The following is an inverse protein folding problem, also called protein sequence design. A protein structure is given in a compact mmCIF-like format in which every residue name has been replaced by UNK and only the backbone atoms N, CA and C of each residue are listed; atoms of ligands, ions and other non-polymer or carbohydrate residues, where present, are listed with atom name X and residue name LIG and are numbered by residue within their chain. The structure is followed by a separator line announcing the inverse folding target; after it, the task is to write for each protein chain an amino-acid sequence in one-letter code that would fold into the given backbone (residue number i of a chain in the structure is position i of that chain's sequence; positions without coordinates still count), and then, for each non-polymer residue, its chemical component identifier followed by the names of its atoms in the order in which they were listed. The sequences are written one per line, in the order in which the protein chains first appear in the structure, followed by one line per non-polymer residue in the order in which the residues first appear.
data_IF_023063118075
#
_entry.id   IF_023063118075
#
_cell.length_a   1.000
_cell.length_b   1.000
_cell.length_c   1.000
_cell.angle_alpha   90.00
_cell.angle_beta   90.00
_cell.angle_gamma   90.00
#
_symmetry.space_group_name_H-M   'P 1'
#
loop_
_entity.id
_entity.type
_entity.pdbx_description
1 polymer ?
#
# COMPACT_ATOMS: atom_id res chain seq x y z
N UNK A 1 -18.35 25.85 -15.67
CA UNK A 1 -18.43 25.49 -14.29
C UNK A 1 -17.46 24.88 -13.42
N UNK A 2 -17.44 25.00 -12.36
CA UNK A 2 -15.77 24.61 -11.99
C UNK A 2 -15.85 24.02 -10.79
N UNK A 3 -14.78 22.47 -10.37
CA UNK A 3 -15.67 22.10 -9.29
C UNK A 3 -15.40 22.71 -8.10
N UNK A 4 -15.05 23.29 -7.88
CA UNK A 4 -14.82 24.52 -6.27
C UNK A 4 -16.05 25.53 -5.78
N UNK A 5 -17.10 25.79 -6.97
CA UNK A 5 -18.35 26.15 -6.65
C UNK A 5 -19.40 24.75 -6.20
N UNK A 6 -19.65 24.11 -7.22
CA UNK A 6 -19.90 22.32 -6.92
C UNK A 6 -19.76 22.10 -5.20
N UNK A 7 -18.56 21.69 -5.32
CA UNK A 7 -18.36 21.35 -3.49
C UNK A 7 -18.64 22.75 -2.34
N UNK A 8 -18.16 23.81 -3.11
CA UNK A 8 -19.10 24.66 -2.08
C UNK A 8 -20.46 24.29 -1.52
N UNK A 9 -21.12 24.48 -3.03
CA UNK A 9 -22.43 24.00 -2.98
C UNK A 9 -23.39 22.92 -2.02
N UNK A 10 -22.71 21.91 -2.46
CA UNK A 10 -22.54 20.54 -1.73
C UNK A 10 -22.50 20.79 -0.12
N UNK A 11 -21.61 21.12 0.41
CA UNK A 11 -20.78 21.18 1.69
C UNK A 11 -21.93 22.81 2.09
N UNK A 12 -22.73 23.54 1.63
CA UNK A 12 -23.60 24.42 2.22
C UNK A 12 -22.46 25.62 2.75
N UNK A 13 -21.28 25.62 1.71
CA UNK A 13 -20.14 26.71 2.77
C UNK A 13 -20.70 28.24 1.62
N UNK A 14 -20.48 29.53 2.12
CA UNK A 14 -20.04 30.95 1.89
C UNK A 14 -19.20 31.03 0.98
N UNK A 15 -18.69 31.66 0.11
CA UNK A 15 -17.32 32.25 -0.76
C UNK A 15 -16.63 32.91 0.20
N UNK A 16 -17.41 33.74 1.21
CA UNK A 16 -16.45 34.41 2.36
C UNK A 16 -16.27 33.02 3.35
N UNK A 17 -16.92 32.45 3.94
CA UNK A 17 -16.07 31.04 5.10
C UNK A 17 -14.85 30.31 4.12
N UNK A 18 -14.67 30.08 2.57
CA UNK A 18 -13.76 29.45 2.52
C UNK A 18 -12.60 30.37 2.02
N UNK A 19 -12.94 31.71 1.81
CA UNK A 19 -12.10 33.31 1.71
C UNK A 19 -11.33 33.08 3.04
N UNK A 20 -11.93 33.03 4.03
CA UNK A 20 -11.91 32.90 5.64
C UNK A 20 -10.94 31.77 5.81
N UNK A 21 -11.21 30.15 5.42
CA UNK A 21 -10.35 29.40 5.59
C UNK A 21 -8.53 29.86 5.18
N UNK A 22 -8.87 30.36 4.00
CA UNK A 22 -7.67 30.26 3.09
C UNK A 22 -7.01 31.65 3.56
N UNK A 23 -7.39 32.63 4.87
CA UNK A 23 -6.84 33.88 4.81
C UNK A 23 -6.37 34.47 3.34
N UNK A 24 -7.42 34.75 2.72
CA UNK A 24 -7.64 35.75 1.06
C UNK A 24 -9.06 36.42 1.00
N UNK A 25 -8.69 37.40 0.02
CA UNK A 25 -10.20 38.24 0.18
C UNK A 25 -10.72 37.19 -0.81
N UNK A 26 -12.49 36.93 -0.31
CA UNK A 26 -13.76 36.73 -1.13
C UNK A 26 -13.82 36.49 -2.75
N UNK A 27 -13.37 38.08 -3.00
CA UNK A 27 -13.31 38.00 -4.46
C UNK A 27 -12.42 37.21 -5.21
N UNK A 28 -11.14 36.55 -4.40
CA UNK A 28 -10.78 35.77 -5.16
C UNK A 28 -11.12 34.22 -5.27
N UNK A 29 -12.22 33.88 -4.38
CA UNK A 29 -12.99 32.82 -4.73
C UNK A 29 -14.40 33.04 -6.20
N UNK A 30 -14.59 34.27 -5.83
CA UNK A 30 -15.34 34.28 -6.94
C UNK A 30 -14.42 34.47 -8.27
N UNK A 31 -13.53 35.34 -8.33
CA UNK A 31 -12.86 34.86 -9.58
C UNK A 31 -12.61 33.25 -9.96
N UNK A 32 -12.05 32.34 -8.97
CA UNK A 32 -11.98 30.99 -9.02
C UNK A 32 -13.02 30.36 -9.91
N UNK A 33 -14.15 30.43 -9.22
CA UNK A 33 -15.59 30.20 -9.12
C UNK A 33 -16.00 30.28 -10.83
N UNK A 34 -15.60 31.67 -11.00
CA UNK A 34 -15.97 32.25 -12.65
C UNK A 34 -14.71 32.26 -13.49
N UNK A 35 -13.26 30.94 -13.54
CA UNK A 35 -12.67 31.51 -14.56
C UNK A 35 -11.98 32.61 -14.83
N UNK A 36 -11.95 33.78 -13.96
CA UNK A 36 -11.42 34.95 -13.92
C UNK A 36 -9.78 34.65 -13.49
N UNK A 37 -9.34 34.18 -12.73
CA UNK A 37 -7.81 33.67 -12.46
C UNK A 37 -7.79 32.26 -12.16
N UNK A 38 -6.59 31.80 -11.86
CA UNK A 38 -6.23 30.64 -11.91
C UNK A 38 -5.93 30.27 -10.40
N UNK A 39 -6.68 29.15 -9.83
CA UNK A 39 -6.27 28.79 -8.39
C UNK A 39 -4.60 28.32 -8.35
N UNK A 40 -3.94 28.67 -7.46
CA UNK A 40 -2.13 27.85 -7.16
C UNK A 40 -2.88 26.59 -6.46
N UNK A 41 -0.94 25.81 -7.01
CA UNK A 41 -1.37 24.45 -6.13
C UNK A 41 -1.54 24.78 -5.23
N UNK A 42 -0.85 25.71 -4.39
CA UNK A 42 -0.81 25.72 -2.39
C UNK A 42 -2.75 25.91 -2.39
N UNK A 43 -3.27 26.32 -2.37
CA UNK A 43 -4.45 26.58 -2.70
C UNK A 43 -5.52 26.04 -3.11
N UNK A 44 -5.14 24.99 -3.98
CA UNK A 44 -6.00 24.31 -4.75
C UNK A 44 -5.73 22.48 -3.59
N UNK A 45 -4.44 22.69 -2.65
CA UNK A 45 -3.99 21.59 -2.05
C UNK A 45 -5.11 21.34 -0.82
N UNK A 46 -4.96 22.61 -0.45
CA UNK A 46 -5.34 23.29 1.28
C UNK A 46 -7.15 23.00 0.97
N UNK A 47 -7.59 23.54 -0.21
CA UNK A 47 -8.92 22.86 -0.73
C UNK A 47 -9.54 22.12 -0.66
N UNK A 48 -8.55 21.02 -1.49
CA UNK A 48 -9.08 19.47 -1.93
C UNK A 48 -8.74 19.20 -0.23
N UNK A 49 -8.22 18.80 0.62
CA UNK A 49 -8.07 18.62 2.00
C UNK A 49 -9.48 18.75 2.99
N UNK A 50 -9.69 20.23 2.76
CA UNK A 50 -10.99 20.84 3.39
C UNK A 50 -11.93 20.03 3.25
N UNK A 51 -12.08 19.67 1.72
CA UNK A 51 -13.48 19.29 1.24
C UNK A 51 -13.15 17.76 1.22
N UNK A 52 -12.31 16.82 1.32
CA UNK A 52 -12.16 15.82 1.82
C UNK A 52 -11.94 15.08 0.12
N UNK A 53 -11.50 15.52 -0.94
CA UNK A 53 -11.48 14.94 -1.66
C UNK A 53 -9.87 15.42 -2.89
N UNK A 54 -9.41 14.92 -3.54
CA UNK A 54 -8.69 14.44 -4.17
C UNK A 54 -8.00 15.60 -5.17
N UNK A 55 -6.60 16.52 -5.04
CA UNK A 55 -6.45 17.44 -5.73
C UNK A 55 -7.14 17.35 -6.96
N UNK A 56 -6.35 16.15 -8.26
CA UNK A 56 -7.13 15.91 -9.39
C UNK A 56 -8.21 16.43 -9.40
N UNK A 57 -9.69 15.77 -8.42
CA UNK A 57 -10.74 16.37 -8.65
C UNK A 57 -11.33 17.75 -8.55
N UNK A 58 -10.48 18.43 -7.46
CA UNK A 58 -10.73 19.65 -7.60
C UNK A 58 -10.75 20.25 -8.75
N UNK A 59 -9.09 20.29 -9.59
CA UNK A 59 -9.15 20.90 -10.83
C UNK A 59 -9.53 20.02 -11.69
N UNK A 60 -10.46 19.39 -11.98
CA UNK A 60 -11.32 19.17 -13.41
C UNK A 60 -10.73 18.17 -13.86
N UNK A 61 -9.51 17.74 -13.62
CA UNK A 61 -8.62 16.73 -14.23
C UNK A 61 -8.84 15.38 -14.26
N UNK A 62 -10.49 15.17 -14.34
CA UNK A 62 -11.24 14.03 -15.01
C UNK A 62 -10.76 12.73 -15.41
N UNK A 63 -9.54 13.11 -16.20
CA UNK A 63 -9.08 11.72 -17.04
C UNK A 63 -7.89 11.04 -16.27
N UNK A 64 -6.99 11.93 -15.26
CA UNK A 64 -6.13 11.67 -14.30
C UNK A 64 -6.82 11.30 -13.26
N UNK A 65 -8.15 11.35 -12.69
CA UNK A 65 -8.74 10.95 -11.73
C UNK A 65 -9.35 9.49 -11.28
N UNK A 66 -9.97 9.45 -12.94
CA UNK A 66 -10.10 7.89 -13.84
C UNK A 66 -9.19 6.86 -13.51
N UNK A 67 -7.75 7.04 -13.92
CA UNK A 67 -6.75 6.94 -14.06
C UNK A 67 -6.01 6.08 -12.67
N UNK A 68 -6.42 7.34 -11.72
CA UNK A 68 -6.04 7.53 -10.64
C UNK A 68 -7.00 6.35 -9.74
N UNK A 69 -8.25 6.23 -10.07
CA UNK A 69 -9.18 5.19 -9.49
C UNK A 69 -9.19 3.37 -9.62
N UNK A 70 -8.87 3.66 -11.27
CA UNK A 70 -8.42 2.55 -11.65
C UNK A 70 -7.51 1.95 -11.50
N UNK A 71 -5.87 2.34 -11.17
CA UNK A 71 -4.79 2.33 -10.43
C UNK A 71 -5.19 2.25 -9.10
N UNK A 72 -6.25 2.67 -8.03
CA UNK A 72 -5.87 2.23 -6.79
C UNK A 72 -6.92 0.80 -6.45
N UNK A 73 -7.83 0.56 -7.97
CA UNK A 73 -8.81 -0.75 -7.81
C UNK A 73 -8.05 -1.87 -7.80
N UNK A 74 -6.68 -1.74 -8.75
CA UNK A 74 -6.09 -2.92 -9.43
C UNK A 74 -4.85 -2.96 -8.60
N UNK A 75 -4.01 -2.00 -7.49
CA UNK A 75 -3.37 -2.24 -6.54
C UNK A 75 -3.67 -3.10 -5.21
N UNK A 76 -2.70 -4.30 -4.72
CA UNK A 76 -3.40 -5.30 -3.93
C UNK A 76 -2.99 -3.75 -2.87
N UNK A 77 -4.37 -4.21 -1.48
CA UNK A 77 -4.05 -3.73 -0.32
C UNK A 77 -2.70 -4.15 0.17
N UNK A 78 -2.18 -3.34 1.73
CA UNK A 78 -1.15 -3.78 2.36
C UNK A 78 -1.15 -5.27 3.11
N UNK A 79 -2.60 -5.44 3.32
CA UNK A 79 -2.72 -6.85 3.43
C UNK A 79 -2.86 -8.03 2.51
N UNK A 80 -2.99 -7.29 1.48
CA UNK A 80 -3.59 -8.82 0.17
C UNK A 80 -1.71 -8.82 -0.73
N UNK A 81 -0.97 -7.64 -0.26
CA UNK A 81 0.68 -7.83 -0.60
C UNK A 81 1.27 -8.71 0.28
N UNK A 82 1.02 -8.74 1.59
CA UNK A 82 1.60 -9.04 2.68
C UNK A 82 1.54 -10.76 2.56
N UNK A 83 -0.11 -10.79 2.38
CA UNK A 83 -0.83 -11.76 2.06
C UNK A 83 -0.28 -13.04 0.94
N UNK A 84 0.04 -12.04 -0.01
CA UNK A 84 0.57 -12.51 -1.23
C UNK A 84 2.08 -13.37 -1.37
N UNK A 85 3.35 -11.75 -0.51
CA UNK A 85 4.11 -12.34 -0.09
C UNK A 85 4.44 -13.45 0.72
N UNK A 86 3.76 -13.75 1.64
CA UNK A 86 3.67 -14.62 2.11
C UNK A 86 3.41 -16.03 1.82
N UNK A 87 2.33 -15.95 1.29
CA UNK A 87 2.51 -17.33 0.15
C UNK A 87 3.47 -17.72 -0.84
N UNK A 88 3.77 -17.13 -1.34
CA UNK A 88 5.16 -17.00 -2.26
C UNK A 88 6.49 -17.62 -1.47
N UNK A 89 6.98 -17.00 -0.52
CA UNK A 89 8.04 -17.39 0.31
C UNK A 89 7.34 -18.95 1.09
N UNK A 90 6.02 -19.30 1.71
CA UNK A 90 5.72 -20.28 2.01
C UNK A 90 5.80 -21.48 0.92
N UNK A 91 5.28 -21.20 -0.44
CA UNK A 91 5.96 -21.72 -1.54
C UNK A 91 7.44 -22.27 -2.07
N UNK A 92 7.97 -21.64 -1.76
CA UNK A 92 9.26 -21.76 -1.92
C UNK A 92 10.05 -22.65 -0.48
N UNK A 93 9.82 -21.97 0.73
CA UNK A 93 10.13 -23.26 1.70
C UNK A 93 9.54 -24.38 1.37
N UNK A 94 8.26 -24.43 1.28
CA UNK A 94 7.90 -25.91 0.51
C UNK A 94 8.56 -26.99 0.02
N UNK A 95 9.02 -25.92 -1.30
CA UNK A 95 9.76 -26.89 -2.46
C UNK A 95 11.12 -27.11 -1.80
N UNK A 96 11.92 -25.78 -1.19
CA UNK A 96 13.15 -26.27 -0.06
C UNK A 96 12.96 -27.75 0.49
N UNK A 97 12.18 -27.27 1.44
CA UNK A 97 12.13 -28.56 2.31
C UNK A 97 11.79 -30.01 1.51
N UNK A 98 10.75 -30.11 0.52
CA UNK A 98 10.70 -30.94 -0.61
C UNK A 98 12.26 -31.33 -0.69
N UNK A 99 12.87 -30.71 -1.37
CA UNK A 99 14.16 -30.86 -2.08
C UNK A 99 15.36 -31.58 -0.97
N UNK A 100 15.17 -31.12 0.26
CA UNK A 100 15.71 -31.73 1.50
C UNK A 100 15.42 -33.30 1.67
N UNK A 101 14.67 -33.36 1.72
CA UNK A 101 13.83 -35.09 1.87
C UNK A 101 13.73 -35.21 0.16
N UNK A 102 13.80 -35.32 -0.74
CA UNK A 102 13.97 -36.23 -1.99
C UNK A 102 15.82 -36.41 -1.89
N UNK A 103 17.17 -35.69 -1.49
CA UNK A 103 18.02 -35.81 -0.70
C UNK A 103 18.35 -36.72 0.00
N UNK A 104 17.32 -37.00 1.05
CA UNK A 104 17.60 -38.45 1.97
C UNK A 104 18.13 -37.22 3.03
N UNK A 105 18.11 -36.21 3.40
CA UNK A 105 19.35 -35.51 3.78
C UNK A 105 18.74 -35.40 5.45
N UNK A 106 19.22 -35.83 6.74
CA UNK A 106 19.26 -35.90 7.96
C UNK A 106 18.61 -34.27 8.19
N UNK A 107 18.15 -33.42 8.54
CA UNK A 107 18.79 -31.81 8.72
C UNK A 107 17.09 -31.70 9.94
N UNK A 108 17.57 -31.48 11.11
CA UNK A 108 16.49 -30.67 11.99
C UNK A 108 15.61 -29.37 11.42
N UNK A 109 14.49 -29.28 11.79
CA UNK A 109 13.18 -28.31 11.67
C UNK A 109 13.75 -27.23 11.68
N UNK A 110 14.38 -26.79 13.23
CA UNK A 110 15.07 -25.70 13.45
C UNK A 110 16.34 -25.29 12.46
N UNK A 111 16.69 -26.24 11.65
CA UNK A 111 18.24 -25.68 11.12
C UNK A 111 18.01 -25.59 9.23
N UNK A 112 16.66 -26.50 9.35
CA UNK A 112 15.75 -25.93 7.54
C UNK A 112 15.19 -24.54 7.82
N UNK A 113 14.90 -24.10 8.63
CA UNK A 113 14.17 -22.61 9.01
C UNK A 113 15.63 -21.85 8.84
N UNK A 114 16.54 -21.85 9.50
CA UNK A 114 17.99 -21.35 9.44
C UNK A 114 18.96 -20.66 8.18
N UNK A 115 18.83 -22.22 7.14
CA UNK A 115 19.28 -22.14 5.98
C UNK A 115 18.46 -21.91 4.75
N UNK A 116 16.98 -22.10 5.49
CA UNK A 116 16.04 -21.40 4.40
C UNK A 116 16.74 -19.83 4.33
N UNK A 117 16.35 -19.64 5.45
CA UNK A 117 16.49 -17.92 5.97
C UNK A 117 17.75 -17.06 5.49
N UNK A 118 18.67 -17.85 5.64
CA UNK A 118 20.15 -17.54 5.30
C UNK A 118 20.37 -17.38 3.66
N UNK A 119 19.50 -18.34 2.61
CA UNK A 119 19.74 -18.42 1.30
C UNK A 119 19.06 -17.72 1.14
N UNK A 120 17.33 -17.39 1.60
CA UNK A 120 16.51 -15.66 0.89
C UNK A 120 17.35 -14.76 0.99
N UNK A 121 18.00 -14.79 2.26
CA UNK A 121 19.02 -13.38 2.88
C UNK A 121 19.70 -12.78 1.98
N UNK A 122 20.55 -14.06 1.04
CA UNK A 122 21.80 -13.97 0.20
C UNK A 122 20.99 -13.20 -0.90
N UNK A 123 19.83 -13.59 -1.24
CA UNK A 123 19.27 -13.44 -3.20
C UNK A 123 19.24 -11.99 -3.13
N UNK A 124 20.23 -11.32 -3.80
CA UNK A 124 20.11 -9.82 -4.21
C UNK A 124 18.97 -9.00 -5.08
N UNK A 125 18.64 -10.37 -5.66
CA UNK A 125 17.26 -10.39 -6.32
C UNK A 125 15.70 -9.66 -5.51
N UNK A 126 16.08 -10.49 -4.30
CA UNK A 126 14.53 -10.34 -3.26
C UNK A 126 15.15 -9.26 -2.44
N UNK A 127 14.18 -8.21 -2.49
CA UNK A 127 13.52 -7.11 -1.35
C UNK A 127 14.10 -7.33 0.05
N UNK A 128 15.29 -6.53 0.45
CA UNK A 128 15.99 -6.28 1.38
C UNK A 128 14.63 -6.54 2.48
N UNK A 129 15.57 -7.38 3.52
CA UNK A 129 14.74 -8.21 4.56
C UNK A 129 13.06 -8.60 4.74
N UNK A 130 12.99 -10.07 3.73
CA UNK A 130 12.03 -11.14 4.43
C UNK A 130 12.59 -12.27 4.77
N UNK A 131 12.45 -12.33 6.32
CA UNK A 131 12.52 -13.48 6.76
C UNK A 131 11.38 -14.17 6.77
N UNK A 132 11.34 -15.64 6.80
CA UNK A 132 10.44 -16.64 6.68
C UNK A 132 10.31 -16.37 8.10
N UNK A 133 8.51 -16.10 8.58
CA UNK A 133 7.93 -15.50 10.31
C UNK A 133 7.57 -16.87 10.82
N UNK A 134 8.53 -17.78 10.72
CA UNK A 134 7.74 -19.32 11.21
C UNK A 134 8.59 -18.69 12.37
N UNK A 135 7.60 -19.48 13.72
CA UNK A 135 7.79 -19.65 14.84
C UNK A 135 8.21 -20.48 15.10
N UNK A 136 9.88 -20.53 15.41
CA UNK A 136 10.20 -21.82 16.03
C UNK A 136 10.05 -21.71 17.63
N UNK A 137 9.08 -23.15 17.48
CA UNK A 137 9.00 -23.22 19.13
C UNK A 137 9.87 -23.97 19.73
N UNK A 138 10.41 -23.09 20.77
CA UNK A 138 11.26 -24.03 21.53
C UNK A 138 11.08 -25.60 21.81
N UNK A 139 10.39 -26.14 21.55
CA UNK A 139 10.80 -27.24 21.56
C UNK A 139 10.89 -28.11 20.25
N UNK A 140 10.98 -27.90 19.43
CA UNK A 140 11.24 -28.05 18.18
C UNK A 140 10.37 -29.27 17.53
N UNK A 141 9.21 -28.92 17.78
CA UNK A 141 7.99 -30.30 17.75
C UNK A 141 7.45 -30.35 16.43
N UNK A 142 8.58 -29.56 15.33
CA UNK A 142 7.50 -29.55 14.07
C UNK A 142 8.54 -30.60 13.20
N UNK A 143 7.70 -31.31 12.22
CA UNK A 143 8.21 -32.53 11.48
C UNK A 143 7.94 -31.94 10.28
N UNK A 144 8.77 -31.43 9.03
CA UNK A 144 8.98 -30.97 8.13
C UNK A 144 9.60 -31.38 7.05
N UNK A 145 10.59 -32.74 7.03
CA UNK A 145 10.68 -33.20 6.96
C UNK A 145 10.42 -35.12 6.93
N UNK A 146 9.82 -35.84 6.18
CA UNK A 146 9.47 -37.40 6.67
C UNK A 146 10.30 -38.29 7.49
N UNK A 147 10.78 -37.60 8.45
CA UNK A 147 11.70 -38.38 9.36
C UNK A 147 10.60 -38.55 10.30
N UNK A 148 10.42 -40.02 10.19
CA UNK A 148 9.48 -41.04 11.27
C UNK A 148 10.47 -40.69 12.62
N UNK A 149 9.23 -40.10 13.75
CA UNK A 149 9.92 -39.86 14.74
C UNK A 149 10.52 -41.38 15.45
N UNK A 150 11.57 -40.91 15.34
CA UNK A 150 12.61 -41.84 16.07
C UNK A 150 13.02 -42.17 17.82
N UNK A 151 12.18 -42.85 17.88
CA UNK A 151 11.53 -43.17 19.47
C UNK A 151 13.21 -43.03 20.13
#
# INVERSE_FOLDING_TARGET
MNRLKELRKEKKKSQKEIANFLKINEKTISRWENGESQITLKNAAQLADYFGVPLAYLLNQEEEWEKLQELHRKLPTVKEFDELHFKKQENRFKRFVQFVSDEDMKVKDRNLVLIFNLLVSSDETFGVNQIYPFPLDEKDEYHFTNQEKSE
#
